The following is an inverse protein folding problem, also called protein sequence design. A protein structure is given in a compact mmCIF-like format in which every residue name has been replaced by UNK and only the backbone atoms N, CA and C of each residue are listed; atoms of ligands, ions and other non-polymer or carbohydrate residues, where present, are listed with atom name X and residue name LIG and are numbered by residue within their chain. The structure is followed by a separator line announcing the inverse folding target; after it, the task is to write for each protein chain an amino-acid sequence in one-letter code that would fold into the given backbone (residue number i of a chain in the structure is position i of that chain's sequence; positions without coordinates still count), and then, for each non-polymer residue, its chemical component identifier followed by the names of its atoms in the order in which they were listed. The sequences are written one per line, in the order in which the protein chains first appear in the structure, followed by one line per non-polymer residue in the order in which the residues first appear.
data_IF_117603679456
#
_entry.id   IF_117603679456
#
_cell.length_a   1.000
_cell.length_b   1.000
_cell.length_c   1.000
_cell.angle_alpha   90.00
_cell.angle_beta   90.00
_cell.angle_gamma   90.00
#
_symmetry.space_group_name_H-M   'P 1'
#
loop_
_entity.id
_entity.type
_entity.pdbx_description
1 polymer ?
#
# COMPACT_ATOMS: atom_id res chain seq x y z
N UNK A 1 -4.78 -21.84 -6.92
CA UNK A 1 -3.68 -21.31 -6.76
C UNK A 1 -3.80 -19.93 -6.23
N UNK A 2 -3.59 -19.24 -5.48
CA UNK A 2 -3.60 -17.78 -5.06
C UNK A 2 -2.58 -17.10 -5.58
N UNK A 3 -2.56 -16.25 -6.71
CA UNK A 3 -1.68 -15.60 -7.64
C UNK A 3 -1.06 -14.91 -6.73
N UNK A 4 0.23 -14.95 -6.01
CA UNK A 4 1.16 -13.97 -4.74
C UNK A 4 1.53 -12.59 -6.06
N UNK A 5 1.46 -11.65 -5.51
CA UNK A 5 2.10 -10.50 -6.38
C UNK A 5 3.55 -10.29 -6.27
N UNK A 6 3.90 -9.88 -7.75
CA UNK A 6 5.24 -9.61 -7.54
C UNK A 6 5.38 -7.96 -8.09
N UNK A 7 4.77 -7.95 -9.63
CA UNK A 7 4.88 -6.13 -9.41
C UNK A 7 4.01 -5.80 -10.32
N UNK A 8 3.68 -4.60 -10.58
CA UNK A 8 2.45 -4.02 -11.97
C UNK A 8 2.90 -3.73 -12.93
N UNK A 9 2.00 -4.66 -13.90
CA UNK A 9 2.84 -4.69 -15.71
C UNK A 9 2.41 -2.66 -15.53
N UNK A 10 2.65 -2.41 -16.58
CA UNK A 10 2.21 -1.16 -17.59
C UNK A 10 0.82 -0.56 -17.22
N UNK A 11 0.27 -1.68 -17.39
CA UNK A 11 -1.50 -1.15 -17.22
C UNK A 11 -1.64 -0.95 -16.07
N UNK A 12 -1.21 -1.70 -14.67
CA UNK A 12 -1.74 -1.78 -13.80
C UNK A 12 -0.93 0.08 -13.08
N UNK A 13 0.40 -0.27 -13.38
CA UNK A 13 0.99 0.68 -13.15
C UNK A 13 0.59 2.28 -13.39
N UNK A 14 -0.19 2.51 -14.68
CA UNK A 14 -1.04 3.38 -15.45
C UNK A 14 -2.33 3.39 -14.48
N UNK A 15 -3.17 2.83 -14.11
CA UNK A 15 -4.24 2.55 -12.98
C UNK A 15 -3.69 3.67 -11.76
N UNK A 16 -3.11 2.96 -11.48
CA UNK A 16 -2.60 3.89 -10.42
C UNK A 16 -2.20 4.99 -10.24
N UNK A 17 -1.54 5.34 -11.44
CA UNK A 17 -0.87 6.79 -11.14
C UNK A 17 -2.29 7.39 -11.62
N UNK A 18 -3.35 7.04 -12.23
CA UNK A 18 -4.50 7.90 -12.59
C UNK A 18 -5.26 8.32 -11.23
N UNK A 19 -5.40 7.20 -10.18
CA UNK A 19 -5.56 6.82 -9.31
C UNK A 19 -4.99 8.19 -8.07
N UNK A 20 -3.95 8.31 -7.60
CA UNK A 20 -3.43 9.00 -6.95
C UNK A 20 -3.39 10.49 -7.17
N UNK A 21 -3.65 10.94 -8.45
CA UNK A 21 -4.32 12.41 -8.80
C UNK A 21 -3.53 13.23 -7.57
N UNK A 22 -2.09 13.58 -7.40
CA UNK A 22 -1.08 13.95 -6.38
C UNK A 22 0.01 14.54 -7.02
N UNK A 23 1.00 15.36 -6.51
CA UNK A 23 1.97 15.95 -6.85
C UNK A 23 3.01 15.71 -5.80
N UNK A 24 3.97 14.83 -5.79
CA UNK A 24 5.18 14.64 -5.00
C UNK A 24 5.57 15.53 -4.62
N UNK A 25 5.88 15.85 -3.11
CA UNK A 25 7.09 16.92 -2.27
C UNK A 25 8.28 17.06 -3.02
N UNK A 26 8.89 18.32 -3.48
CA UNK A 26 9.59 18.69 -4.50
C UNK A 26 11.00 17.78 -3.66
N UNK A 27 12.04 17.66 -4.57
CA UNK A 27 12.95 16.54 -4.59
C UNK A 27 14.11 17.78 -4.03
N UNK A 28 14.80 16.84 -2.77
CA UNK A 28 15.76 17.96 -2.19
C UNK A 28 16.78 17.07 -1.62
N UNK A 29 18.15 17.48 -2.91
CA UNK A 29 19.45 16.60 -2.78
C UNK A 29 19.31 15.29 -3.06
N UNK A 30 18.95 14.20 -2.46
CA UNK A 30 19.24 12.86 -3.52
C UNK A 30 18.18 12.81 -4.33
N UNK A 31 17.82 12.25 -5.62
CA UNK A 31 17.53 11.81 -6.27
C UNK A 31 16.20 10.68 -5.81
N UNK A 32 14.81 11.52 -6.45
CA UNK A 32 13.90 10.31 -6.05
C UNK A 32 13.60 8.84 -6.53
N UNK A 33 13.54 8.10 -5.23
CA UNK A 33 13.25 6.83 -5.78
C UNK A 33 12.40 6.45 -6.90
N UNK A 34 12.49 5.85 -7.98
CA UNK A 34 11.32 5.80 -9.04
C UNK A 34 9.91 5.35 -8.07
N UNK A 35 8.97 5.80 -8.51
CA UNK A 35 7.23 5.83 -7.73
C UNK A 35 6.78 4.48 -7.93
N UNK A 36 7.06 3.46 -8.98
CA UNK A 36 6.66 2.29 -9.59
C UNK A 36 7.30 1.47 -8.62
N UNK A 37 8.63 1.75 -8.41
CA UNK A 37 9.08 0.90 -7.22
C UNK A 37 8.79 1.04 -6.09
N UNK A 38 8.74 2.11 -5.41
CA UNK A 38 8.14 2.39 -3.91
C UNK A 38 6.35 1.75 -4.21
N UNK A 39 5.74 1.63 -5.28
CA UNK A 39 4.06 1.11 -4.97
C UNK A 39 4.22 -0.64 -5.23
N UNK A 40 5.22 -1.11 -6.12
CA UNK A 40 5.49 -2.39 -5.94
C UNK A 40 6.04 -3.22 -4.62
N UNK A 41 6.90 -2.11 -4.17
CA UNK A 41 7.30 -2.47 -2.44
C UNK A 41 6.35 -2.67 -1.68
N UNK A 42 5.50 -1.72 -1.37
CA UNK A 42 4.82 -1.20 -0.35
C UNK A 42 3.19 -2.02 -0.87
N UNK A 43 3.37 -2.45 -1.76
CA UNK A 43 2.07 -3.73 -2.77
C UNK A 43 2.57 -4.99 -2.13
N UNK A 44 3.42 -5.37 -1.98
CA UNK A 44 4.55 -6.75 -1.98
C UNK A 44 3.91 -6.85 -0.22
N UNK A 45 4.43 -6.10 0.43
CA UNK A 45 4.33 -6.30 1.84
C UNK A 45 2.81 -6.03 2.61
N UNK A 46 1.78 -5.07 1.26
CA UNK A 46 0.68 -5.47 2.23
C UNK A 46 -0.07 -6.79 1.81
N UNK A 47 -0.25 -7.32 0.55
CA UNK A 47 -0.13 -8.07 0.07
C UNK A 47 -0.36 -9.84 0.92
N UNK A 48 1.31 -9.62 0.75
CA UNK A 48 1.96 -10.46 1.87
C UNK A 48 1.81 -10.94 3.47
N UNK A 49 1.65 -9.79 3.74
CA UNK A 49 1.61 -9.23 5.32
C UNK A 49 2.81 -9.27 6.17
N UNK A 50 4.16 -9.56 5.08
CA UNK A 50 5.48 -10.07 5.45
C UNK A 50 6.08 -8.43 6.52
N UNK A 51 7.58 -8.84 7.01
CA UNK A 51 8.46 -7.94 7.18
C UNK A 51 9.04 -7.02 6.15
N UNK A 52 9.25 -5.51 6.60
CA UNK A 52 9.90 -5.12 5.46
C UNK A 52 11.25 -4.94 4.90
N UNK A 53 11.62 -6.04 5.92
CA UNK A 53 13.38 -6.75 5.54
C UNK A 53 13.45 -7.96 5.03
N UNK A 54 12.18 -8.19 4.41
CA UNK A 54 11.63 -9.78 3.76
C UNK A 54 11.10 -9.06 2.23
N UNK A 55 11.32 -7.89 1.79
CA UNK A 55 11.49 -7.56 0.35
C UNK A 55 12.38 -8.05 -0.34
N UNK A 56 12.04 -8.43 -1.68
CA UNK A 56 13.25 -8.89 -2.59
C UNK A 56 14.13 -8.45 -2.92
N UNK A 57 15.20 -8.10 -2.59
CA UNK A 57 16.77 -6.98 -3.64
C UNK A 57 16.78 -7.45 -4.66
N UNK A 58 15.36 -7.28 -5.40
CA UNK A 58 15.70 -6.69 -7.04
C UNK A 58 15.36 -5.63 -7.42
N UNK A 59 16.54 -4.43 -7.34
CA UNK A 59 16.60 -2.89 -7.45
C UNK A 59 16.25 -2.67 -8.44
N UNK A 60 15.69 -3.31 -9.92
CA UNK A 60 15.08 -3.30 -11.26
C UNK A 60 13.37 -3.16 -10.41
N UNK A 61 12.83 -3.73 -9.44
CA UNK A 61 11.67 -3.53 -9.46
C UNK A 61 11.33 -3.02 -8.11
N UNK A 62 11.79 -3.36 -6.82
CA UNK A 62 11.67 -2.80 -5.79
C UNK A 62 12.76 -1.56 -5.14
N UNK A 63 12.13 -0.88 -4.26
CA UNK A 63 13.16 -0.19 -3.75
C UNK A 63 13.60 -0.40 -2.54
N UNK A 64 14.42 0.25 -1.88
CA UNK A 64 15.13 0.01 -0.39
C UNK A 64 14.01 -0.30 0.86
N UNK A 65 14.12 -1.23 1.61
CA UNK A 65 13.14 -1.13 2.58
C UNK A 65 12.76 0.18 3.16
N UNK A 66 13.90 1.05 3.78
CA UNK A 66 14.05 2.15 4.53
C UNK A 66 13.05 3.31 3.55
N UNK A 67 13.04 2.95 2.27
CA UNK A 67 12.52 3.82 1.56
C UNK A 67 10.69 3.26 1.47
N UNK A 68 10.60 2.57 0.93
CA UNK A 68 9.43 2.06 0.85
C UNK A 68 8.49 2.10 2.46
N UNK A 69 9.25 2.51 3.45
CA UNK A 69 8.40 2.15 4.85
C UNK A 69 8.38 4.16 4.93
N UNK A 70 9.59 4.79 4.24
CA UNK A 70 8.78 6.25 4.41
C UNK A 70 7.85 6.87 3.29
N UNK A 71 8.22 6.34 2.26
CA UNK A 71 7.02 6.68 1.25
C UNK A 71 5.74 6.16 1.72
N UNK A 72 5.63 5.22 2.31
CA UNK A 72 3.88 4.45 3.17
C UNK A 72 3.87 5.57 3.82
N UNK A 73 4.39 6.03 4.70
CA UNK A 73 4.00 7.12 6.19
C UNK A 73 3.59 8.48 4.71
N UNK A 74 4.75 8.68 3.97
CA UNK A 74 4.06 10.07 3.10
C UNK A 74 2.93 9.77 2.52
N UNK A 75 2.77 9.11 1.69
CA UNK A 75 1.50 8.65 1.17
C UNK A 75 0.36 8.46 1.84
N UNK A 76 0.20 7.97 3.15
CA UNK A 76 -0.84 7.77 3.82
C UNK A 76 -0.95 8.80 4.93
N UNK A 77 -0.02 10.12 5.05
CA UNK A 77 -0.42 11.45 5.87
C UNK A 77 -1.04 12.56 4.66
N UNK A 78 -0.60 11.71 3.44
CA UNK A 78 -1.12 12.42 2.21
C UNK A 78 -2.46 11.93 2.03
N UNK A 79 -3.15 10.68 2.35
CA UNK A 79 -4.34 10.31 2.12
C UNK A 79 -4.41 10.05 0.64
N UNK A 80 -3.08 9.91 -0.12
CA UNK A 80 -2.78 8.86 -1.38
C UNK A 80 -2.97 7.21 -1.41
N UNK A 81 -2.64 7.29 -0.27
CA UNK A 81 -2.79 5.21 -0.46
C UNK A 81 -4.18 5.26 0.00
N UNK A 82 -4.79 6.08 0.63
CA UNK A 82 -6.51 5.77 0.97
C UNK A 82 -7.17 5.43 -0.51
N UNK A 83 -6.93 7.08 -0.96
CA UNK A 83 -7.72 7.34 -2.47
C UNK A 83 -7.22 5.63 -3.37
N UNK A 84 -6.08 5.29 -3.50
CA UNK A 84 -5.69 4.92 -4.33
C UNK A 84 -6.35 3.30 -4.27
N UNK A 85 -5.95 2.65 -3.21
CA UNK A 85 -6.93 1.57 -2.33
C UNK A 85 -8.48 1.72 -2.64
N UNK A 86 -8.98 2.55 -2.11
CA UNK A 86 -10.14 2.62 -2.77
C UNK A 86 -10.81 2.85 -3.70
N UNK A 87 -10.17 3.51 -5.01
CA UNK A 87 -10.26 3.43 -6.54
C UNK A 87 -9.83 2.05 -6.94
N UNK A 88 -9.18 1.11 -6.64
CA UNK A 88 -8.78 0.26 -6.98
C UNK A 88 -9.86 -1.46 -6.20
N UNK A 89 -10.24 -0.91 -5.23
CA UNK A 89 -11.84 -1.59 -4.76
C UNK A 89 -12.86 -1.30 -5.19
N UNK A 90 -12.87 0.03 -5.86
CA UNK A 90 -14.43 0.56 -6.39
C UNK A 90 -14.54 -0.32 -7.72
N UNK A 91 -13.09 -0.18 -8.33
CA UNK A 91 -12.89 -0.80 -10.12
C UNK A 91 -12.94 -2.60 -10.13
N UNK A 92 -12.84 -2.77 -9.17
CA UNK A 92 -12.69 -4.23 -8.61
C UNK A 92 -14.25 -4.39 -8.60
N UNK A 93 -15.04 -3.65 -7.78
CA UNK A 93 -16.27 -3.93 -7.61
C UNK A 93 -16.67 -3.97 -8.78
N UNK A 94 -16.82 -2.74 -9.97
CA UNK A 94 -17.23 -2.60 -11.02
C UNK A 94 -17.16 -3.62 -12.29
N UNK A 95 -15.72 -4.44 -11.98
CA UNK A 95 -15.39 -5.36 -12.91
C UNK A 95 -16.20 -7.09 -12.41
N UNK A 96 -16.88 -6.96 -10.96
CA UNK A 96 -17.42 -8.35 -10.49
C UNK A 96 -15.87 -9.27 -10.09
N UNK A 97 -14.97 -8.39 -9.43
CA UNK A 97 -13.92 -9.22 -9.27
C UNK A 97 -13.59 -8.84 -7.63
N UNK A 98 -14.62 -8.66 -6.69
CA UNK A 98 -14.67 -8.37 -5.49
C UNK A 98 -16.08 -8.79 -5.05
N UNK A 99 -15.89 -10.20 -4.16
CA UNK A 99 -17.05 -11.10 -3.56
C UNK A 99 -17.60 -9.50 -2.21
N UNK A 100 -18.89 -9.08 -2.51
CA UNK A 100 -19.04 -8.48 -1.77
C UNK A 100 -20.01 -9.15 -0.42
N UNK A 101 -20.19 -10.48 -0.25
CA UNK A 101 -20.81 -10.93 0.75
C UNK A 101 -19.74 -11.89 0.92
N UNK A 102 -18.72 -11.84 1.22
CA UNK A 102 -17.24 -12.20 1.86
C UNK A 102 -16.03 -10.86 2.87
N UNK A 103 -17.09 -10.28 2.65
CA UNK A 103 -16.52 -8.66 2.94
C UNK A 103 -16.63 -8.76 4.62
N UNK A 104 -16.52 -10.02 5.20
CA UNK A 104 -17.11 -10.38 6.74
C UNK A 104 -15.62 -9.54 7.70
N UNK A 105 -16.12 -8.05 7.96
CA UNK A 105 -15.03 -6.93 9.23
C UNK A 105 -14.39 -8.26 9.86
N UNK A 106 -13.21 -8.58 10.03
CA UNK A 106 -12.66 -8.65 11.08
C UNK A 106 -12.01 -7.09 11.66
N UNK A 107 -13.28 -7.16 12.94
CA UNK A 107 -12.64 -6.17 13.59
C UNK A 107 -12.74 -6.90 14.92
N UNK A 108 -11.65 -7.09 15.81
CA UNK A 108 -11.46 -7.93 17.01
C UNK A 108 -11.26 -6.41 17.53
N UNK A 109 -12.47 -5.44 17.74
CA UNK A 109 -12.15 -4.44 18.47
C UNK A 109 -12.08 -5.38 19.71
N UNK A 110 -11.23 -5.23 20.83
CA UNK A 110 -10.71 -5.48 22.16
C UNK A 110 -10.91 -3.78 23.06
N UNK A 111 -11.93 -3.24 23.21
CA UNK A 111 -11.80 -2.67 24.03
C UNK A 111 -11.00 -2.80 25.42
N UNK A 112 -9.48 -2.64 25.20
CA UNK A 112 -8.76 -2.99 26.79
C UNK A 112 -9.42 -1.21 27.67
N UNK A 113 -10.17 -1.64 28.47
CA UNK A 113 -10.29 -0.92 29.85
C UNK A 113 -8.95 -0.90 30.79
N UNK A 114 -8.22 -0.25 30.93
CA UNK A 114 -7.27 -0.26 31.68
C UNK A 114 -7.93 0.86 32.42
N UNK A 115 -9.01 0.37 33.44
CA UNK A 115 -9.08 1.64 34.39
C UNK A 115 -8.04 2.28 35.83
N UNK A 116 -8.19 3.19 35.66
CA UNK A 116 -7.27 4.28 36.69
C UNK A 116 -8.34 3.88 37.98
N UNK A 117 -8.17 3.02 38.99
CA UNK A 117 -7.90 3.26 40.36
C UNK A 117 -6.84 3.08 41.12
N UNK A 118 -6.46 4.63 40.89
CA UNK A 118 -5.46 4.85 42.18
C UNK A 118 -6.34 5.36 43.53
N UNK A 119 -6.24 4.93 44.59
CA UNK A 119 -6.30 5.44 45.77
C UNK A 119 -5.34 5.81 46.52
#
# INVERSE_FOLDING_TARGET
MKKSFTYFSDKQWQTILNLMDWKPPPIRGVPRADFRKIWNSIFFILTRGCRWIDLPRNEALYCSKSTAHRWLLILKKAHVLDRVLSGLLQAGIAEGKVDLTQIAIDGSFSPRAWWRSRS
#
